data_IF_308872212457
#
_entry.id   IF_308872212457
#
_cell.length_a   1.000
_cell.length_b   1.000
_cell.length_c   1.000
_cell.angle_alpha   90.00
_cell.angle_beta   90.00
_cell.angle_gamma   90.00
#
_symmetry.space_group_name_H-M   'P 1'
#
loop_
_entity.id
_entity.type
_entity.pdbx_description
1 polymer ?
#
# COMPACT_ATOMS: atom_id res chain seq x y z
N UNK A 1 5.42 -15.92 -9.69
CA UNK A 1 5.63 -14.14 -10.23
C UNK A 1 5.60 -13.33 -8.84
N UNK A 2 6.12 -13.53 -8.51
CA UNK A 2 6.01 -12.12 -6.82
C UNK A 2 6.78 -10.86 -7.15
N UNK A 3 5.73 -9.57 -6.71
CA UNK A 3 6.66 -8.44 -7.37
C UNK A 3 6.55 -7.94 -6.47
N UNK A 4 7.49 -6.77 -6.06
CA UNK A 4 7.16 -5.78 -5.11
C UNK A 4 7.95 -4.55 -5.59
N UNK A 5 7.20 -3.54 -5.24
CA UNK A 5 7.74 -2.32 -5.84
C UNK A 5 8.27 -1.10 -4.57
N UNK A 6 9.12 -0.61 -4.14
CA UNK A 6 9.56 0.42 -3.51
C UNK A 6 10.11 1.81 -3.96
N UNK A 7 10.62 2.29 -2.98
CA UNK A 7 11.47 3.58 -3.34
C UNK A 7 12.57 3.43 -2.85
N UNK A 8 14.04 3.75 -3.75
CA UNK A 8 15.25 4.32 -2.85
C UNK A 8 15.77 5.38 -3.08
N UNK A 9 16.03 5.68 -2.53
CA UNK A 9 16.69 7.09 -2.08
C UNK A 9 17.79 7.27 -1.65
N UNK A 10 18.90 7.94 -2.20
CA UNK A 10 20.33 7.69 -2.10
C UNK A 10 20.73 6.60 -1.89
N UNK A 11 20.65 5.80 -2.04
CA UNK A 11 21.10 3.90 -1.74
C UNK A 11 19.99 3.59 -0.44
N UNK A 12 19.20 4.26 0.14
CA UNK A 12 18.37 4.10 1.30
C UNK A 12 17.20 3.19 1.00
N UNK A 13 16.55 2.46 1.72
CA UNK A 13 15.23 2.06 1.37
C UNK A 13 14.78 1.21 2.67
N UNK A 14 13.17 2.32 2.31
CA UNK A 14 12.43 2.08 3.45
C UNK A 14 12.05 0.63 3.85
N UNK A 15 11.88 -0.47 5.44
CA UNK A 15 11.37 -1.48 5.16
C UNK A 15 12.36 -2.85 4.56
N UNK A 16 13.62 -2.04 4.26
CA UNK A 16 14.64 -2.70 3.86
C UNK A 16 14.70 -4.44 4.12
N UNK A 17 14.54 -4.64 5.59
CA UNK A 17 14.71 -6.05 5.83
C UNK A 17 13.83 -7.07 5.34
N UNK A 18 12.20 -6.12 5.62
CA UNK A 18 11.30 -6.99 5.17
C UNK A 18 10.97 -7.28 3.53
N UNK A 19 11.55 -6.47 3.01
CA UNK A 19 11.90 -6.65 1.52
C UNK A 19 12.66 -7.99 1.51
N UNK A 20 13.82 -7.92 2.45
CA UNK A 20 15.21 -8.73 2.36
C UNK A 20 14.28 -10.55 2.68
N UNK A 21 13.85 -10.35 3.93
CA UNK A 21 12.94 -11.23 4.40
C UNK A 21 12.01 -12.17 3.32
N UNK A 22 10.75 -11.19 2.77
CA UNK A 22 9.86 -11.83 1.97
C UNK A 22 10.58 -12.42 0.69
N UNK A 23 11.96 -11.72 0.48
CA UNK A 23 12.77 -12.35 -0.92
C UNK A 23 12.94 -13.65 -0.37
N UNK A 24 14.10 -13.78 0.52
CA UNK A 24 14.38 -15.47 1.43
C UNK A 24 12.86 -16.36 1.40
N UNK A 25 12.05 -16.00 1.96
CA UNK A 25 10.89 -17.20 1.77
C UNK A 25 10.28 -17.43 0.69
N UNK A 26 11.06 -16.78 -0.52
CA UNK A 26 10.47 -16.83 -2.09
C UNK A 26 11.70 -17.99 -2.79
N UNK A 27 12.44 -18.17 -1.93
CA UNK A 27 13.77 -18.83 -2.23
C UNK A 27 14.56 -18.00 -2.70
N UNK A 28 14.71 -17.16 -2.80
CA UNK A 28 16.41 -15.97 -3.36
C UNK A 28 16.95 -16.14 -2.06
N UNK A 29 18.93 -16.51 -3.11
CA UNK A 29 19.82 -17.08 -1.94
C UNK A 29 20.38 -15.91 -1.74
N UNK A 30 21.12 -15.59 0.04
CA UNK A 30 21.63 -14.80 0.17
C UNK A 30 22.69 -14.15 -0.60
N UNK A 31 23.32 -14.70 -1.49
CA UNK A 31 24.40 -14.70 -1.84
C UNK A 31 23.88 -13.38 -3.16
N UNK A 32 22.75 -13.86 -3.91
CA UNK A 32 21.50 -12.63 -4.53
C UNK A 32 21.23 -11.71 -4.16
N UNK A 33 20.31 -11.86 -2.67
CA UNK A 33 20.23 -10.74 -1.85
C UNK A 33 21.44 -9.73 -1.44
N UNK A 34 22.64 -10.32 -1.19
CA UNK A 34 24.28 -9.49 -1.12
C UNK A 34 24.08 -8.38 -2.60
N UNK A 35 23.99 -9.45 -4.14
CA UNK A 35 23.94 -8.87 -4.92
C UNK A 35 22.94 -7.58 -4.97
N UNK A 36 21.84 -7.58 -4.96
CA UNK A 36 20.80 -6.88 -5.02
C UNK A 36 20.86 -5.94 -3.90
N UNK A 37 21.35 -5.96 -2.78
CA UNK A 37 21.76 -4.67 -1.92
C UNK A 37 23.05 -3.60 -2.55
N UNK A 38 23.81 -4.25 -3.07
CA UNK A 38 25.08 -3.50 -3.32
C UNK A 38 24.76 -2.98 -4.48
N UNK A 39 23.48 -3.48 -5.67
CA UNK A 39 22.79 -2.79 -6.49
C UNK A 39 22.44 -1.60 -6.31
N UNK A 40 21.10 -1.41 -4.89
CA UNK A 40 20.74 -0.03 -4.31
C UNK A 40 21.51 0.59 -3.60
N UNK A 41 22.77 -0.08 -2.86
CA UNK A 41 23.14 0.72 -2.40
C UNK A 41 24.05 2.16 -3.22
N UNK A 42 24.30 1.73 -4.54
CA UNK A 42 24.62 2.30 -5.45
C UNK A 42 23.69 3.45 -6.14
N UNK A 43 22.87 3.35 -5.85
CA UNK A 43 21.07 4.08 -6.84
C UNK A 43 21.98 5.64 -5.87
N UNK A 44 22.04 6.53 -6.81
CA UNK A 44 22.18 8.20 -6.84
C UNK A 44 20.77 8.65 -6.96
N UNK A 45 20.44 9.55 -6.06
CA UNK A 45 18.78 10.06 -6.52
C UNK A 45 17.75 9.06 -5.34
N UNK A 46 16.50 9.52 -5.87
CA UNK A 46 15.20 9.00 -6.18
C UNK A 46 15.34 8.38 -7.16
N UNK A 47 14.94 6.88 -6.92
CA UNK A 47 14.33 5.86 -8.10
C UNK A 47 13.12 5.14 -7.15
N UNK A 48 12.21 4.23 -8.70
CA UNK A 48 11.46 3.17 -8.29
C UNK A 48 11.53 2.10 -8.60
N UNK A 49 12.17 1.21 -7.36
CA UNK A 49 12.78 -0.11 -7.51
C UNK A 49 11.64 -1.47 -8.01
N UNK A 50 11.50 -2.16 -8.86
CA UNK A 50 10.47 -3.15 -9.26
C UNK A 50 11.53 -4.59 -9.03
N UNK A 51 11.48 -5.20 -7.75
CA UNK A 51 11.78 -6.41 -7.70
C UNK A 51 10.79 -7.21 -7.80
N UNK A 52 11.17 -8.23 -8.72
CA UNK A 52 10.34 -9.72 -9.56
C UNK A 52 11.52 -10.95 -9.13
N UNK A 53 10.46 -11.42 -8.39
CA UNK A 53 11.05 -12.81 -8.44
C UNK A 53 10.45 -14.15 -8.87
N UNK A 54 11.08 -15.34 -9.10
CA UNK A 54 10.47 -16.18 -10.08
C UNK A 54 11.51 -17.31 -9.74
N UNK A 55 11.11 -18.12 -8.83
CA UNK A 55 11.29 -19.82 -8.25
C UNK A 55 12.87 -19.61 -8.26
N UNK A 56 12.97 -18.34 -6.93
CA UNK A 56 14.24 -18.38 -5.95
C UNK A 56 14.93 -17.12 -7.18
N UNK A 57 14.85 -17.13 -7.96
CA UNK A 57 15.46 -15.80 -8.63
C UNK A 57 14.86 -14.59 -9.12
N UNK A 58 15.90 -13.92 -8.99
CA UNK A 58 15.27 -12.34 -8.47
C UNK A 58 15.80 -11.16 -9.67
N UNK A 59 14.78 -10.36 -9.98
CA UNK A 59 15.09 -8.99 -10.49
C UNK A 59 15.18 -7.79 -10.41
N UNK A 60 16.27 -7.26 -10.51
CA UNK A 60 15.63 -5.76 -10.03
C UNK A 60 15.49 -4.81 -11.61
N UNK A 61 14.11 -4.31 -11.22
CA UNK A 61 14.52 -2.95 -12.21
C UNK A 61 14.46 -1.38 -11.22
N UNK A 62 15.24 -0.47 -12.18
CA UNK A 62 15.51 0.69 -11.70
C UNK A 62 14.63 1.73 -12.48
N UNK A 63 13.53 2.00 -12.04
CA UNK A 63 12.78 3.23 -12.87
C UNK A 63 12.39 4.94 -12.47
N UNK A 64 12.60 5.81 -13.27
CA UNK A 64 12.49 7.34 -12.47
C UNK A 64 11.06 7.11 -11.83
N UNK A 65 10.95 7.66 -10.56
CA UNK A 65 10.00 7.79 -9.88
C UNK A 65 8.76 8.38 -10.41
N UNK A 66 7.90 8.28 -11.06
CA UNK A 66 6.61 9.32 -11.83
C UNK A 66 6.21 9.99 -10.04
N UNK A 67 6.14 11.69 -10.51
CA UNK A 67 5.38 12.12 -9.55
C UNK A 67 3.66 11.48 -9.26
N UNK A 68 3.43 11.39 -8.28
CA UNK A 68 1.72 10.48 -7.46
C UNK A 68 1.45 11.92 -6.73
N UNK A 69 0.23 12.06 -6.44
CA UNK A 69 -0.10 13.15 -5.70
C UNK A 69 -0.50 12.00 -4.33
N UNK A 70 -0.12 12.81 -3.05
CA UNK A 70 -0.66 12.71 -1.41
C UNK A 70 -1.89 12.52 -1.29
N UNK A 71 -2.66 12.81 -2.02
CA UNK A 71 -3.76 13.51 -1.74
C UNK A 71 -4.94 13.03 -2.72
N UNK A 72 -5.72 12.02 -2.67
CA UNK A 72 -6.28 10.84 -3.94
C UNK A 72 -7.70 11.24 -3.79
N UNK A 73 -8.48 11.15 -5.46
CA UNK A 73 -9.44 10.79 -5.92
C UNK A 73 -9.59 9.46 -5.55
N UNK A 74 -11.08 8.59 -5.45
CA UNK A 74 -10.75 7.33 -5.06
C UNK A 74 -12.12 6.92 -6.09
N UNK A 75 -12.57 6.10 -6.72
CA UNK A 75 -13.63 5.90 -7.06
C UNK A 75 -14.84 4.86 -6.49
N UNK A 76 -15.58 5.25 -6.19
CA UNK A 76 -16.15 4.38 -4.77
C UNK A 76 -17.32 3.39 -5.44
N UNK A 77 -17.23 3.32 -6.89
CA UNK A 77 -17.78 2.18 -7.47
C UNK A 77 -17.60 0.93 -7.02
N UNK A 78 -18.05 0.05 -6.18
CA UNK A 78 -16.82 -1.16 -6.42
C UNK A 78 -17.04 -1.87 -7.64
N UNK A 79 -15.57 -2.68 -7.82
CA UNK A 79 -14.95 -3.42 -8.89
C UNK A 79 -15.16 -4.63 -8.05
N UNK A 80 -15.74 -5.84 -8.73
CA UNK A 80 -15.81 -7.12 -8.02
C UNK A 80 -13.94 -7.64 -7.77
N UNK A 81 -13.60 -8.29 -6.85
CA UNK A 81 -12.38 -9.06 -6.45
C UNK A 81 -12.13 -9.90 -7.70
N UNK A 82 -11.96 -10.37 -8.40
CA UNK A 82 -11.00 -11.30 -9.38
C UNK A 82 -9.84 -11.92 -8.90
N UNK A 83 -9.47 -11.22 -8.32
CA UNK A 83 -8.01 -11.48 -8.06
C UNK A 83 -7.62 -13.11 -7.66
N UNK A 84 -7.09 -13.76 -8.03
CA UNK A 84 -6.27 -15.72 -7.99
C UNK A 84 -5.81 -15.54 -6.61
N UNK A 85 -4.83 -14.65 -6.20
CA UNK A 85 -4.14 -14.93 -5.06
C UNK A 85 -3.79 -13.48 -4.68
N UNK A 86 -4.78 -13.14 -3.71
CA UNK A 86 -4.10 -11.81 -3.02
C UNK A 86 -3.27 -11.87 -2.10
N UNK A 87 -3.48 -12.70 -1.41
CA UNK A 87 -2.48 -12.83 -0.81
C UNK A 87 -0.92 -12.69 -0.51
N UNK A 88 -0.63 -12.49 -2.17
CA UNK A 88 0.78 -12.34 -2.70
C UNK A 88 0.60 -10.76 -3.04
N UNK A 89 1.82 -10.38 -3.40
CA UNK A 89 2.36 -9.21 -4.57
C UNK A 89 2.65 -9.97 -5.74
N UNK A 90 2.37 -9.71 -6.58
CA UNK A 90 2.86 -9.78 -7.73
C UNK A 90 1.95 -10.68 -9.48
N UNK A 91 1.33 -12.10 -8.80
CA UNK A 91 0.41 -12.60 -9.62
C UNK A 91 -0.47 -11.89 -10.16
N UNK A 92 -1.74 -11.40 -9.45
CA UNK A 92 -2.81 -10.69 -10.06
C UNK A 92 -2.17 -8.97 -10.68
N UNK A 93 -0.79 -8.98 -10.82
CA UNK A 93 -0.58 -7.43 -11.39
C UNK A 93 -1.10 -7.22 -12.31
N UNK A 94 -1.30 -7.84 -13.35
CA UNK A 94 -1.81 -7.69 -15.05
C UNK A 94 -3.33 -7.60 -14.39
N UNK A 95 -4.02 -8.14 -13.55
CA UNK A 95 -5.32 -7.69 -13.36
C UNK A 95 -5.80 -6.64 -12.96
N UNK A 96 -4.69 -6.03 -11.82
CA UNK A 96 -5.33 -5.18 -11.03
C UNK A 96 -4.58 -3.85 -12.05
N UNK A 97 -3.82 -3.85 -13.03
CA UNK A 97 -3.49 -2.25 -13.60
C UNK A 97 -4.62 -2.90 -14.64
N UNK A 98 -5.18 -4.24 -15.23
CA UNK A 98 -6.48 -3.36 -16.10
C UNK A 98 -7.35 -3.08 -15.77
N UNK A 99 -7.67 -3.50 -14.15
CA UNK A 99 -9.15 -3.32 -13.63
C UNK A 99 -9.22 -1.36 -12.68
N UNK A 100 -7.66 -1.07 -12.64
CA UNK A 100 -7.47 0.41 -12.57
C UNK A 100 -7.74 0.91 -13.77
N UNK A 101 -6.99 0.85 -14.61
CA UNK A 101 -6.74 1.32 -15.79
C UNK A 101 -8.79 1.96 -16.73
N UNK A 102 -9.43 1.15 -15.63
CA UNK A 102 -11.16 1.28 -16.36
C UNK A 102 -11.72 2.07 -15.32
N UNK A 103 -10.91 2.68 -14.45
CA UNK A 103 -11.31 3.63 -13.05
C UNK A 103 -10.78 5.29 -13.69
N UNK A 104 -11.97 5.93 -13.78
CA UNK A 104 -12.05 7.32 -13.96
C UNK A 104 -11.23 8.44 -13.04
N UNK A 105 -10.50 7.64 -11.44
CA UNK A 105 -9.83 8.37 -10.68
C UNK A 105 -8.53 7.49 -10.72
N UNK A 106 -7.75 8.00 -9.48
CA UNK A 106 -6.25 7.60 -8.85
C UNK A 106 -6.12 6.20 -8.55
N UNK A 107 -7.76 5.79 -7.69
CA UNK A 107 -7.41 4.47 -6.88
C UNK A 107 -9.03 3.64 -7.74
N UNK A 108 -9.67 2.83 -7.08
CA UNK A 108 -11.00 2.03 -6.75
C UNK A 108 -10.71 0.89 -6.08
N UNK A 109 -12.20 0.68 -5.73
CA UNK A 109 -12.62 0.12 -4.44
C UNK A 109 -12.63 -1.63 -4.72
N UNK A 110 -12.27 -2.74 -4.60
CA UNK A 110 -12.22 -4.25 -4.71
C UNK A 110 -13.57 -4.92 -3.46
N UNK A 111 -14.18 -5.38 -3.94
CA UNK A 111 -15.13 -5.79 -2.60
C UNK A 111 -15.47 -7.56 -3.44
N UNK A 112 -15.63 -8.14 -1.99
CA UNK A 112 -15.87 -9.58 -1.99
C UNK A 112 -17.58 -10.07 -2.38
N UNK A 113 -17.63 -11.25 -2.74
CA UNK A 113 -19.11 -11.66 -2.99
C UNK A 113 -20.08 -11.17 -2.12
N UNK A 114 -19.46 -10.67 -0.73
CA UNK A 114 -21.01 -10.23 -0.08
C UNK A 114 -21.08 -8.28 0.04
N UNK A 115 -20.11 -8.63 -0.93
CA UNK A 115 -20.13 -6.66 -1.02
C UNK A 115 -19.39 -6.30 -0.08
N UNK A 116 -18.39 -6.60 0.69
CA UNK A 116 -17.27 -6.40 1.61
C UNK A 116 -16.36 -5.63 1.10
N UNK A 117 -15.73 -4.29 1.33
CA UNK A 117 -14.69 -3.44 0.47
C UNK A 117 -13.23 -4.37 1.19
N UNK A 118 -12.46 -5.54 0.59
CA UNK A 118 -11.28 -5.64 0.91
C UNK A 118 -10.26 -5.24 0.72
N UNK A 119 -10.17 -4.26 -0.39
CA UNK A 119 -8.80 -3.77 -0.63
C UNK A 119 -9.32 -2.57 -1.37
N UNK A 120 -8.22 -1.46 -1.40
CA UNK A 120 -8.16 -0.73 -3.01
C UNK A 120 -7.74 -1.50 -4.03
N UNK A 121 -7.55 -1.36 -5.46
CA UNK A 121 -7.32 -2.05 -6.54
C UNK A 121 -5.66 -2.16 -6.16
N UNK A 122 -5.00 -0.92 -6.24
CA UNK A 122 -3.67 -1.60 -6.00
C UNK A 122 -2.47 -2.14 -4.80
N UNK A 123 -3.73 -1.28 -3.66
CA UNK A 123 -3.41 -1.60 -2.32
C UNK A 123 -3.91 -1.69 -1.14
N UNK A 124 -4.24 -1.71 -0.10
CA UNK A 124 -4.76 -1.54 1.16
C UNK A 124 -5.05 -0.73 1.32
N UNK A 125 -6.13 -0.86 2.19
CA UNK A 125 -6.86 0.42 2.69
C UNK A 125 -6.41 0.56 4.23
N UNK A 126 -6.18 1.58 5.21
CA UNK A 126 -6.59 2.31 6.56
C UNK A 126 -7.91 3.45 6.46
N UNK A 127 -8.64 2.83 7.54
CA UNK A 127 -9.87 3.68 8.02
C UNK A 127 -9.69 4.36 9.52
N UNK A 128 -9.63 5.73 9.27
CA UNK A 128 -9.69 6.30 10.62
C UNK A 128 -10.84 6.61 11.10
N UNK A 129 -11.37 6.49 12.46
CA UNK A 129 -12.74 6.61 12.98
C UNK A 129 -12.45 6.45 14.46
N UNK A 130 -13.35 7.35 15.37
CA UNK A 130 -13.53 7.59 16.45
C UNK A 130 -12.44 7.40 17.77
N UNK A 131 -10.83 7.71 17.04
CA UNK A 131 -9.49 7.68 17.33
C UNK A 131 -8.57 6.44 17.53
N UNK A 132 -9.76 5.20 16.18
CA UNK A 132 -8.94 3.93 16.56
C UNK A 132 -8.25 4.53 14.57
N UNK A 133 -7.68 3.04 14.36
CA UNK A 133 -7.29 2.76 12.86
C UNK A 133 -7.65 1.40 12.70
N UNK A 134 -8.76 1.40 11.92
CA UNK A 134 -9.49 0.49 11.21
C UNK A 134 -8.81 -0.54 9.77
N UNK A 135 -8.01 -2.01 10.20
CA UNK A 135 -7.31 -2.74 9.51
C UNK A 135 -7.91 -3.72 8.67
N UNK A 136 -8.20 -4.38 7.02
CA UNK A 136 -8.94 -5.35 7.13
C UNK A 136 -7.96 -6.61 7.28
N UNK A 137 -8.74 -7.57 8.15
CA UNK A 137 -7.94 -8.67 8.31
C UNK A 137 -8.54 -10.05 6.83
N UNK A 138 -9.26 -9.55 6.50
CA UNK A 138 -9.99 -10.38 5.09
C UNK A 138 -8.81 -11.01 4.31
N UNK A 139 -9.22 -12.48 4.23
CA UNK A 139 -8.29 -13.39 3.58
C UNK A 139 -8.02 -13.20 2.11
N UNK A 140 -8.86 -12.03 1.54
CA UNK A 140 -8.89 -11.29 0.01
C UNK A 140 -7.63 -9.90 0.07
N UNK A 141 -7.73 -9.66 1.66
CA UNK A 141 -7.07 -8.36 1.52
C UNK A 141 -5.36 -8.02 0.99
N UNK A 142 -4.78 -7.37 0.12
CA UNK A 142 -3.71 -7.20 -0.52
C UNK A 142 -2.63 -6.88 0.39
N UNK A 143 -1.59 -8.34 0.58
CA UNK A 143 -0.62 -8.17 1.15
C UNK A 143 0.10 -7.06 0.69
N UNK A 144 1.19 -6.27 2.05
CA UNK A 144 1.53 -4.76 1.90
C UNK A 144 2.40 -4.58 2.87
N UNK A 145 4.07 -4.66 2.54
CA UNK A 145 5.04 -4.21 3.82
C UNK A 145 4.97 -3.02 3.87
N UNK A 146 4.45 -2.01 2.88
CA UNK A 146 4.09 -0.99 3.42
C UNK A 146 3.11 -0.50 4.60
N UNK A 147 1.77 -1.57 4.20
CA UNK A 147 0.77 -1.37 5.31
C UNK A 147 1.64 -2.18 6.56
N UNK A 148 2.00 -3.22 6.76
CA UNK A 148 2.97 -3.70 8.03
C UNK A 148 3.57 -2.27 8.83
N UNK A 149 4.40 -1.10 7.81
CA UNK A 149 4.93 -0.69 8.47
C UNK A 149 4.77 -0.06 9.16
N UNK A 150 3.10 0.70 8.50
CA UNK A 150 2.37 1.94 8.68
C UNK A 150 1.43 1.31 10.04
N UNK A 151 0.92 0.15 10.14
CA UNK A 151 0.25 -0.47 11.54
C UNK A 151 1.64 -0.16 12.61
N UNK A 152 2.69 -0.82 12.65
CA UNK A 152 3.43 -0.50 13.71
C UNK A 152 4.27 0.57 13.79
N UNK A 153 3.78 2.22 12.64
CA UNK A 153 3.83 2.67 13.54
C UNK A 153 2.87 3.90 14.04
N UNK A 154 1.60 3.33 13.54
CA UNK A 154 0.44 3.84 14.69
C UNK A 154 0.50 2.53 15.89
N UNK A 155 0.74 1.82 16.11
CA UNK A 155 0.66 1.34 17.29
C UNK A 155 1.83 1.75 17.70
N UNK A 156 2.80 2.17 17.13
CA UNK A 156 3.90 3.02 18.18
C UNK A 156 3.63 4.18 18.64
N UNK A 157 2.59 4.97 17.98
CA UNK A 157 2.21 6.30 18.55
C UNK A 157 1.18 5.78 19.52
N UNK A 158 0.86 4.84 19.53
CA UNK A 158 -0.54 4.54 21.05
C UNK A 158 -1.65 4.61 20.09
N UNK A 159 -1.68 4.13 19.04
CA UNK A 159 -2.87 4.30 17.96
C UNK A 159 -3.98 3.29 18.70
N UNK A 160 -5.56 3.30 19.37
CA UNK A 160 -5.90 1.80 19.29
C UNK A 160 -6.30 0.97 17.74
N UNK A 161 -5.46 0.10 17.43
CA UNK A 161 -5.95 -0.43 16.14
C UNK A 161 -7.30 -1.90 16.50
N UNK A 162 -8.02 -1.61 15.09
CA UNK A 162 -9.07 -2.58 15.53
C UNK A 162 -9.15 -3.59 14.02
N UNK A 163 -9.01 -4.72 13.45
CA UNK A 163 -8.75 -5.73 13.04
C UNK A 163 -10.36 -6.02 12.44
N UNK A 164 -10.55 -5.83 10.99
CA UNK A 164 -11.41 -6.40 10.49
C UNK A 164 -12.00 -7.64 9.53
N UNK A 165 -12.64 -8.96 9.89
CA UNK A 165 -12.10 -10.13 9.27
C UNK A 165 -12.78 -9.92 8.16
N UNK A 166 -14.14 -9.21 8.05
CA UNK A 166 -14.77 -9.34 7.39
C UNK A 166 -14.99 -8.17 6.20
N UNK A 167 -13.83 -7.28 6.43
CA UNK A 167 -13.19 -6.11 5.34
C UNK A 167 -14.41 -5.14 6.06
N UNK A 168 -13.94 -4.08 4.98
CA UNK A 168 -14.73 -2.31 5.33
C UNK A 168 -16.40 -2.73 4.75
N UNK A 169 -17.11 -2.06 5.39
CA UNK A 169 -17.87 -1.63 4.77
C UNK A 169 -18.29 -0.64 3.93
N UNK A 170 -18.61 -0.42 2.90
CA UNK A 170 -18.45 1.22 2.03
C UNK A 170 -19.03 2.19 2.15
N UNK A 171 -20.19 2.28 2.85
CA UNK A 171 -20.46 3.40 3.73
C UNK A 171 -19.89 3.84 5.15
N UNK A 172 -19.39 3.04 5.76
CA UNK A 172 -18.46 3.52 6.35
C UNK A 172 -17.12 4.45 6.49
N UNK A 173 -16.62 3.71 4.95
CA UNK A 173 -15.34 4.46 4.16
C UNK A 173 -15.73 5.48 3.89
N UNK A 174 -16.72 5.68 3.10
CA UNK A 174 -17.37 7.08 3.15
C UNK A 174 -17.96 8.14 4.16
N UNK A 175 -17.74 7.69 5.15
CA UNK A 175 -18.10 8.44 6.16
C UNK A 175 -16.65 8.80 7.17
N UNK A 176 -15.45 8.17 6.32
CA UNK A 176 -14.46 8.10 7.75
C UNK A 176 -13.65 8.94 6.80
N UNK A 177 -12.39 9.39 7.72
CA UNK A 177 -10.89 9.48 6.58
C UNK A 177 -10.42 7.75 6.49
N UNK A 178 -9.78 7.94 5.20
CA UNK A 178 -9.40 6.85 4.71
C UNK A 178 -8.13 7.03 3.91
N UNK A 179 -7.17 5.89 3.97
CA UNK A 179 -5.85 6.17 3.53
C UNK A 179 -5.93 4.96 2.65
N UNK A 180 -4.92 5.07 1.54
CA UNK A 180 -4.63 4.05 0.23
C UNK A 180 -2.73 3.65 0.94
N UNK A 181 -2.41 2.67 1.15
CA UNK A 181 -1.12 2.42 1.76
C UNK A 181 -0.14 1.96 0.35
N UNK A 182 0.29 2.54 -0.37
CA UNK A 182 1.18 2.58 -1.29
C UNK A 182 2.57 2.22 -0.80
N UNK A 183 3.47 1.50 -1.26
CA UNK A 183 4.89 0.97 -1.08
C UNK A 183 5.95 1.90 -1.47
N UNK A 184 5.09 2.73 -2.37
CA UNK A 184 6.12 3.54 -3.52
C UNK A 184 5.88 5.11 -2.43
N UNK A 185 4.12 5.04 -2.89
CA UNK A 185 4.13 6.95 -2.22
C UNK A 185 3.29 6.87 -0.88
N UNK A 186 3.49 6.14 0.18
CA UNK A 186 3.37 5.64 1.33
C UNK A 186 1.58 5.85 1.46
N UNK A 187 1.07 6.62 2.92
CA UNK A 187 0.01 6.48 3.30
C UNK A 187 -0.41 7.91 2.38
N UNK A 188 -1.61 7.24 1.48
CA UNK A 188 -2.29 8.62 0.72
C UNK A 188 -3.62 8.85 1.41
N UNK A 189 -3.84 10.07 1.44
CA UNK A 189 -5.04 10.66 1.79
C UNK A 189 -6.32 10.12 1.09
N UNK A 190 -7.14 9.99 0.78
CA UNK A 190 -8.66 9.89 0.02
C UNK A 190 -9.72 11.16 0.03
N UNK A 191 -8.92 11.91 -0.38
CA UNK A 191 -9.86 13.64 -0.28
C UNK A 191 -10.82 13.48 -0.90
N UNK A 192 -11.20 12.90 -2.27
CA UNK A 192 -12.12 12.60 -2.73
C UNK A 192 -12.78 11.53 -3.17
N UNK A 193 -14.41 11.04 -3.50
CA UNK A 193 -15.24 9.96 -3.61
C UNK A 193 -15.73 9.85 -5.13
N UNK A 194 -15.41 9.71 -6.20
CA UNK A 194 -15.77 9.96 -7.65
C UNK A 194 -17.38 8.30 -7.60
N UNK A 195 -18.66 9.10 -7.00
CA UNK A 195 -19.75 8.40 -6.91
C UNK A 195 -20.64 9.01 -8.57
N UNK A 196 -20.28 7.66 -9.54
CA UNK A 196 -21.30 7.68 -10.58
C UNK A 196 -21.49 8.83 -11.67
N UNK A 197 -19.75 9.52 -11.79
CA UNK A 197 -19.37 10.78 -12.26
C UNK A 197 -19.43 11.50 -11.62
N UNK A 198 -19.82 11.81 -10.16
CA UNK A 198 -19.91 13.02 -9.31
C UNK A 198 -18.55 13.00 -8.65
N UNK A 199 -17.80 14.13 -8.02
CA UNK A 199 -16.71 14.05 -7.39
C UNK A 199 -17.54 14.66 -5.49
N UNK A 200 -17.57 13.98 -4.73
CA UNK A 200 -17.74 14.14 -3.21
C UNK A 200 -16.51 14.23 -2.78
N UNK A 201 -16.54 14.95 -1.69
CA UNK A 201 -15.58 15.34 -0.83
C UNK A 201 -15.26 14.01 0.11
N UNK A 202 -14.42 13.43 0.55
CA UNK A 202 -13.85 12.70 1.84
C UNK A 202 -14.29 13.01 3.03
N UNK A 203 -14.83 12.76 4.18
CA UNK A 203 -14.55 12.94 5.44
C UNK A 203 -12.94 12.76 5.58
N UNK A 204 -12.84 14.03 6.16
CA UNK A 204 -11.60 14.26 7.01
C UNK A 204 -12.12 14.54 8.17
N UNK A 205 -11.10 14.29 9.20
CA UNK A 205 -10.52 13.97 10.47
C UNK A 205 -10.39 15.19 11.02
N UNK A 206 -10.95 16.02 11.75
CA UNK A 206 -11.18 17.72 12.43
C UNK A 206 -10.23 17.21 13.94
N UNK A 207 -11.02 16.30 14.40
CA UNK A 207 -10.80 16.22 15.89
C UNK A 207 -9.82 14.69 15.92
N UNK A 208 -8.68 15.54 15.25
CA UNK A 208 -8.12 13.73 15.18
C UNK A 208 -6.80 13.41 16.45
N UNK A 209 -7.16 14.72 17.87
CA UNK A 209 -6.53 14.16 19.31
C UNK A 209 -4.92 14.17 19.04
N UNK A 210 -4.61 12.41 19.05
CA UNK A 210 -3.43 11.91 18.75
C UNK A 210 -3.01 11.17 17.95
N UNK A 211 -3.66 11.29 17.05
CA UNK A 211 -4.13 10.50 15.93
C UNK A 211 -3.01 11.38 14.26
N UNK A 212 -1.92 10.32 13.81
CA UNK A 212 -1.27 11.17 12.95
C UNK A 212 -1.57 11.39 11.57
N UNK A 213 -1.39 12.29 10.85
CA UNK A 213 -2.54 12.34 9.79
C UNK A 213 -1.18 11.64 8.70
N UNK A 214 -1.74 11.14 7.61
CA UNK A 214 -1.09 10.40 6.98
C UNK A 214 0.51 10.97 6.40
N UNK A 215 0.96 12.50 6.24
CA UNK A 215 2.16 12.67 6.25
C UNK A 215 2.87 12.44 7.41
N UNK A 216 2.82 12.69 8.72
CA UNK A 216 3.40 12.36 9.88
C UNK A 216 3.56 11.12 9.26
N UNK A 217 2.62 9.87 9.40
CA UNK A 217 3.30 8.40 8.95
C UNK A 217 4.54 8.35 7.86
N UNK A 218 4.24 9.05 7.02
CA UNK A 218 4.89 9.04 5.58
C UNK A 218 6.38 9.40 6.40
N UNK A 219 6.38 10.53 7.10
CA UNK A 219 7.67 11.40 7.58
C UNK A 219 8.38 10.25 8.50
N UNK A 220 7.21 9.70 9.69
CA UNK A 220 7.64 8.53 10.20
C UNK A 220 8.85 6.94 9.94
N UNK A 221 8.01 6.81 8.63
CA UNK A 221 8.13 6.28 7.40
C UNK A 221 9.20 6.01 6.64
N UNK A 222 10.13 7.26 6.55
CA UNK A 222 10.91 7.68 5.79
C UNK A 222 12.43 7.63 7.08
N UNK A 223 11.86 8.09 8.00
CA UNK A 223 12.87 7.19 9.69
C UNK A 223 13.38 6.29 9.35
N UNK A 224 12.52 5.30 9.01
CA UNK A 224 12.80 3.93 9.01
C UNK A 224 14.04 3.10 7.62
N UNK A 225 14.21 4.49 6.94
CA UNK A 225 14.91 4.17 5.65
C UNK A 225 16.24 3.88 6.39
N UNK A 226 16.76 2.37 5.56
CA UNK A 226 17.98 2.42 6.17
C UNK A 226 19.09 2.17 4.86
N UNK A 227 20.22 2.38 4.94
CA UNK A 227 21.73 2.51 3.80
C UNK A 227 21.67 0.82 3.52
N UNK A 228 21.29 0.49 2.18
CA UNK A 228 21.44 -0.92 1.94
C UNK A 228 22.91 -1.07 1.41
#
# INVERSE_FOLDING_TARGET
MHAFSFVVEEGRVIDAERYAAAARELGVSSAELNRLRVRLSMVAGTRRAVLEVHGGTASLELRPLPPAPAEITVAARPVRDERTVPAYSGPDLGWQRFALAQTPAHEGLLVDATGRVVSAIMAPLVMLQHGRAYISSHERTSASIALDGVVEILAGQGVELAHLPGGFIRSDLLKSEVWVIDPVYGARLVTTWLEYGTSRPARQWVERGRLPTHREVNELREQRAVAV
#
